data_IF_098508450988
#
_entry.id   IF_098508450988
#
_cell.length_a   1.000
_cell.length_b   1.000
_cell.length_c   1.000
_cell.angle_alpha   90.00
_cell.angle_beta   90.00
_cell.angle_gamma   90.00
#
_symmetry.space_group_name_H-M   'P 1'
#
loop_
_entity.id
_entity.type
_entity.pdbx_description
1 polymer ?
#
# COMPACT_ATOMS: atom_id res chain seq x y z
N UNK A 1 25.24 3.19 -26.60
CA UNK A 1 24.72 2.77 -26.00
C UNK A 1 24.05 3.46 -25.15
N UNK A 2 25.20 3.81 -23.80
CA UNK A 2 24.49 3.92 -22.69
C UNK A 2 24.05 5.89 -22.25
N UNK A 3 24.90 6.47 -23.71
CA UNK A 3 24.90 7.57 -23.34
C UNK A 3 23.29 8.19 -24.25
N UNK A 4 22.65 7.26 -25.36
CA UNK A 4 20.99 7.53 -24.97
C UNK A 4 20.45 7.01 -24.08
N UNK A 5 20.19 6.13 -23.49
CA UNK A 5 19.71 5.42 -22.30
C UNK A 5 19.51 6.89 -21.47
N UNK A 6 20.74 7.03 -20.91
CA UNK A 6 21.18 8.87 -20.06
C UNK A 6 19.46 9.73 -20.52
N UNK A 7 20.28 10.16 -21.56
CA UNK A 7 19.32 11.21 -22.14
C UNK A 7 17.97 11.04 -22.31
N UNK A 8 17.55 9.67 -22.72
CA UNK A 8 16.55 9.37 -22.34
C UNK A 8 15.64 9.31 -20.79
N UNK A 9 16.40 8.66 -20.16
CA UNK A 9 15.78 9.03 -18.14
C UNK A 9 15.86 10.22 -17.91
N UNK A 10 16.68 11.28 -18.59
CA UNK A 10 16.80 12.73 -18.22
C UNK A 10 15.40 13.02 -18.47
N UNK A 11 14.70 12.97 -19.41
CA UNK A 11 13.70 13.48 -20.14
C UNK A 11 11.95 12.62 -19.28
N UNK A 12 12.77 11.25 -19.45
CA UNK A 12 11.05 10.79 -19.19
C UNK A 12 11.10 10.72 -17.50
N UNK A 13 12.06 11.04 -16.75
CA UNK A 13 11.52 10.90 -14.91
C UNK A 13 11.26 12.17 -14.82
N UNK A 14 11.39 13.58 -15.28
CA UNK A 14 10.61 14.85 -14.53
C UNK A 14 9.51 14.62 -15.71
N UNK A 15 9.19 14.40 -16.49
CA UNK A 15 7.64 14.66 -17.30
C UNK A 15 6.84 13.59 -16.19
N UNK A 16 7.20 12.06 -16.04
CA UNK A 16 6.30 11.73 -14.75
C UNK A 16 6.36 12.31 -13.41
N UNK A 17 7.25 12.97 -13.18
CA UNK A 17 7.39 13.46 -11.86
C UNK A 17 6.12 14.85 -11.91
N UNK A 18 6.53 15.45 -12.79
CA UNK A 18 5.87 16.67 -13.24
C UNK A 18 3.94 16.25 -13.18
N UNK A 19 3.77 15.21 -13.99
CA UNK A 19 2.69 14.92 -14.06
C UNK A 19 1.99 14.32 -12.89
N UNK A 20 2.28 13.67 -12.13
CA UNK A 20 2.28 13.12 -10.53
C UNK A 20 2.26 14.58 -9.54
N UNK A 21 2.95 15.28 -9.55
CA UNK A 21 2.72 16.79 -8.84
C UNK A 21 1.35 17.61 -9.78
N UNK A 22 1.11 17.57 -10.38
CA UNK A 22 -0.08 18.49 -11.19
C UNK A 22 -1.48 17.61 -10.88
N UNK A 23 -1.64 16.39 -10.90
CA UNK A 23 -2.58 15.26 -10.52
C UNK A 23 -2.69 15.99 -8.77
N UNK A 24 -1.88 15.62 -8.00
CA UNK A 24 -1.63 15.98 -6.51
C UNK A 24 -2.27 17.07 -6.47
N UNK A 25 -1.73 18.57 -7.25
CA UNK A 25 -2.05 19.99 -6.91
C UNK A 25 -3.39 19.73 -7.42
N UNK A 26 -4.14 19.26 -8.43
CA UNK A 26 -5.71 19.31 -8.75
C UNK A 26 -6.40 18.72 -7.10
N UNK A 27 -6.01 17.60 -7.27
CA UNK A 27 -6.88 17.28 -6.26
C UNK A 27 -6.86 17.84 -4.87
N UNK A 28 -5.37 18.18 -4.58
CA UNK A 28 -5.10 19.50 -2.93
C UNK A 28 -6.11 20.67 -3.39
N UNK A 29 -6.48 21.16 -4.63
CA UNK A 29 -7.15 22.75 -4.88
C UNK A 29 -8.65 21.94 -5.02
N UNK A 30 -9.41 20.49 -5.45
CA UNK A 30 -10.50 20.30 -5.18
C UNK A 30 -11.08 19.92 -4.35
N UNK A 31 -10.09 19.52 -3.17
CA UNK A 31 -10.84 18.73 -2.16
C UNK A 31 -10.64 19.41 -1.00
N UNK A 32 -9.70 20.63 -0.63
CA UNK A 32 -9.11 21.09 0.26
C UNK A 32 -8.98 22.75 0.50
N UNK A 33 -9.64 23.53 -1.01
CA UNK A 33 -9.67 24.82 -1.20
C UNK A 33 -11.28 24.66 -1.60
N UNK A 34 -11.51 23.90 -2.65
CA UNK A 34 -13.13 23.97 -2.71
C UNK A 34 -14.38 23.45 -1.69
N UNK A 35 -13.55 22.34 -0.94
CA UNK A 35 -14.54 21.77 -0.05
C UNK A 35 -15.96 20.97 -0.73
N UNK A 36 -15.18 20.42 -1.86
CA UNK A 36 -16.19 19.40 -2.79
C UNK A 36 -16.45 18.33 -1.63
N UNK A 37 -17.10 17.30 -1.89
CA UNK A 37 -17.85 16.41 -1.42
C UNK A 37 -16.82 15.44 -2.62
N UNK A 38 -15.77 14.54 -2.19
CA UNK A 38 -15.23 13.62 -2.90
C UNK A 38 -16.04 12.66 -3.94
N UNK A 39 -16.05 12.78 -5.32
CA UNK A 39 -17.24 12.01 -6.22
C UNK A 39 -16.67 10.49 -6.42
N UNK A 40 -17.51 10.07 -6.52
CA UNK A 40 -18.07 8.49 -6.20
C UNK A 40 -16.95 7.47 -6.99
N UNK A 41 -16.34 8.25 -8.94
CA UNK A 41 -15.26 7.66 -9.15
C UNK A 41 -14.14 8.30 -8.49
N UNK A 42 -13.93 9.37 -7.48
CA UNK A 42 -12.41 9.19 -6.79
C UNK A 42 -12.77 8.48 -5.58
N UNK A 43 -13.58 8.02 -5.44
CA UNK A 43 -13.74 7.12 -4.41
C UNK A 43 -13.26 5.95 -3.87
N UNK A 44 -13.61 5.58 -5.33
CA UNK A 44 -12.96 4.10 -5.85
C UNK A 44 -11.62 4.27 -6.60
N UNK A 45 -10.92 5.75 -6.80
CA UNK A 45 -9.81 5.36 -7.25
C UNK A 45 -8.88 5.26 -5.48
N UNK A 46 -9.27 6.44 -4.87
CA UNK A 46 -8.62 6.45 -3.69
C UNK A 46 -8.46 5.29 -2.38
N UNK A 47 -9.53 4.28 -2.80
CA UNK A 47 -9.70 3.33 -2.39
C UNK A 47 -9.02 2.37 -2.98
N UNK A 48 -8.66 2.01 -3.73
CA UNK A 48 -8.21 1.03 -4.88
C UNK A 48 -6.24 1.79 -4.53
N UNK A 49 -5.87 3.14 -4.42
CA UNK A 49 -4.38 3.38 -4.15
C UNK A 49 -4.37 2.83 -2.92
N UNK A 50 -5.48 3.29 -1.72
CA UNK A 50 -4.99 2.52 -0.14
C UNK A 50 -5.14 1.02 -0.11
N UNK A 51 -5.39 0.43 -1.09
CA UNK A 51 -5.56 -0.64 -1.48
C UNK A 51 -4.31 -1.49 -2.21
N UNK A 52 -3.44 -0.76 -2.85
CA UNK A 52 -2.43 -1.23 -3.65
C UNK A 52 -2.59 -1.62 -4.95
N UNK A 53 -4.37 -2.01 -5.16
CA UNK A 53 -4.65 -2.34 -6.54
C UNK A 53 -5.11 -1.64 -7.52
N UNK A 54 -4.80 -2.27 -9.08
CA UNK A 54 -5.71 -1.18 -9.71
C UNK A 54 -6.99 -1.35 -9.87
N UNK A 55 -7.39 -0.09 -10.48
CA UNK A 55 -8.72 -0.40 -10.72
C UNK A 55 -9.40 -0.93 -11.30
N UNK A 56 -9.05 -1.65 -12.22
CA UNK A 56 -9.45 -2.74 -13.33
C UNK A 56 -9.91 -3.98 -12.42
N UNK A 57 -8.83 -4.30 -11.28
CA UNK A 57 -9.39 -5.38 -10.40
C UNK A 57 -10.40 -5.15 -9.57
N UNK A 58 -10.23 -3.98 -8.84
CA UNK A 58 -11.35 -3.31 -8.00
C UNK A 58 -12.97 -3.54 -8.56
N UNK A 59 -12.61 -3.29 -9.80
CA UNK A 59 -14.14 -3.52 -10.52
C UNK A 59 -14.45 -4.86 -10.94
N UNK A 60 -13.40 -5.49 -10.82
CA UNK A 60 -13.53 -7.42 -11.15
C UNK A 60 -14.47 -7.97 -9.78
N UNK A 61 -14.01 -6.92 -8.54
CA UNK A 61 -14.30 -7.92 -7.27
C UNK A 61 -15.87 -7.70 -6.78
N UNK A 62 -16.20 -9.09 -6.20
CA UNK A 62 -17.69 -8.90 -5.97
C UNK A 62 -18.14 -7.73 -5.42
N UNK A 63 -19.37 -7.39 -5.47
CA UNK A 63 -19.83 -6.21 -5.36
C UNK A 63 -19.89 -6.42 -3.85
N UNK A 64 -20.36 -7.54 -3.12
CA UNK A 64 -20.24 -7.32 -1.77
C UNK A 64 -18.65 -6.75 -0.65
N UNK A 65 -17.37 -7.09 -1.88
CA UNK A 65 -16.64 -6.69 -1.53
C UNK A 65 -16.25 -5.12 -1.80
N UNK A 66 -16.82 -4.61 -3.24
CA UNK A 66 -16.55 -3.39 -3.54
C UNK A 66 -17.11 -2.40 -2.23
N UNK A 67 -18.60 -3.10 -2.21
CA UNK A 67 -19.49 -2.14 -1.08
C UNK A 67 -18.26 -2.16 0.59
N UNK A 68 -17.78 -3.49 1.14
CA UNK A 68 -16.92 -3.40 2.01
C UNK A 68 -16.03 -2.50 1.99
N UNK A 69 -15.16 -2.21 0.85
CA UNK A 69 -14.20 -1.59 0.94
C UNK A 69 -14.56 0.08 1.10
N UNK A 70 -15.45 0.22 0.18
CA UNK A 70 -16.13 2.07 -0.12
C UNK A 70 -17.01 1.84 1.69
N UNK A 71 -17.55 1.39 2.09
CA UNK A 71 -17.80 1.50 3.57
C UNK A 71 -16.99 1.70 4.66
N UNK A 72 -15.88 1.25 4.30
CA UNK A 72 -14.52 1.62 5.17
C UNK A 72 -13.89 2.53 4.92
N UNK A 73 -14.50 3.83 3.79
CA UNK A 73 -14.24 5.10 3.96
C UNK A 73 -12.53 5.23 3.60
N UNK A 74 -11.82 4.59 2.89
CA UNK A 74 -10.47 4.24 2.96
C UNK A 74 -9.55 5.44 2.16
N UNK A 75 -10.35 6.48 2.29
CA UNK A 75 -9.88 8.15 1.42
C UNK A 75 -10.04 8.95 2.39
N UNK A 76 -10.41 8.79 3.58
CA UNK A 76 -9.65 9.24 4.88
C UNK A 76 -8.75 8.70 5.65
N UNK A 77 -7.91 9.36 5.71
CA UNK A 77 -6.25 9.30 6.30
C UNK A 77 -6.29 8.11 7.60
N UNK A 78 -7.22 8.77 8.57
CA UNK A 78 -7.76 8.36 9.42
C UNK A 78 -8.14 6.52 9.90
N UNK A 79 -9.09 6.82 8.89
CA UNK A 79 -9.75 5.23 8.66
C UNK A 79 -8.85 4.30 8.19
N UNK A 80 -7.79 4.75 6.82
CA UNK A 80 -6.72 3.69 6.24
C UNK A 80 -5.85 3.57 7.72
N UNK A 81 -5.34 4.66 7.97
CA UNK A 81 -4.25 4.02 9.13
C UNK A 81 -5.14 2.58 10.66
N UNK A 82 -6.26 3.08 10.55
CA UNK A 82 -7.51 1.91 11.53
C UNK A 82 -7.36 0.76 10.75
N UNK A 83 -7.33 0.76 9.38
CA UNK A 83 -7.92 -0.13 8.48
C UNK A 83 -6.64 -1.36 8.70
N UNK A 84 -5.15 -0.51 8.71
CA UNK A 84 -3.96 -0.84 8.63
C UNK A 84 -3.75 -2.19 9.39
N UNK A 85 -3.65 -0.68 10.80
CA UNK A 85 -3.98 -1.32 11.78
C UNK A 85 -4.12 -2.77 12.64
N UNK A 86 -5.68 -2.91 11.97
CA UNK A 86 -6.77 -3.97 11.92
C UNK A 86 -5.49 -5.23 11.08
N UNK A 87 -5.17 -5.27 9.78
CA UNK A 87 -4.50 -5.90 9.54
C UNK A 87 -3.25 -6.46 9.74
N UNK A 88 -2.49 -5.47 10.77
CA UNK A 88 -1.24 -5.83 11.27
C UNK A 88 -1.53 -6.42 12.33
N UNK A 89 -2.88 -6.73 13.48
CA UNK A 89 -3.07 -6.89 14.36
C UNK A 89 -3.55 -8.13 14.04
N UNK A 90 -4.11 -8.84 12.73
CA UNK A 90 -4.60 -10.17 12.06
C UNK A 90 -3.39 -11.00 12.00
N UNK A 91 -2.50 -10.16 11.69
CA UNK A 91 -1.12 -10.72 11.01
C UNK A 91 -0.13 -10.77 12.15
N UNK A 92 -0.17 -10.34 13.10
CA UNK A 92 0.36 -10.92 14.44
C UNK A 92 -0.30 -12.03 15.12
N UNK A 93 -1.64 -12.33 15.15
CA UNK A 93 -2.40 -13.21 15.26
C UNK A 93 -2.24 -14.14 14.71
N UNK A 94 -2.52 -14.43 13.61
CA UNK A 94 -1.90 -16.03 12.78
C UNK A 94 -0.42 -16.01 13.21
N UNK A 95 0.52 -15.13 12.87
CA UNK A 95 1.78 -15.45 13.53
C UNK A 95 1.95 -16.55 14.81
N UNK A 96 1.10 -15.84 15.69
CA UNK A 96 0.98 -16.36 16.71
C UNK A 96 0.51 -17.56 16.87
N UNK A 97 -0.24 -17.88 16.39
CA UNK A 97 -0.72 -19.10 16.23
C UNK A 97 -0.47 -20.21 14.84
N UNK A 98 0.50 -19.63 13.88
CA UNK A 98 1.34 -20.50 13.86
C UNK A 98 2.39 -20.91 14.30
N UNK A 99 2.71 -22.48 14.25
CA UNK A 99 3.53 -23.72 14.83
C UNK A 99 5.06 -23.15 14.04
N UNK A 100 4.96 -22.53 12.82
CA UNK A 100 6.23 -22.69 11.52
C UNK A 100 6.55 -21.10 12.36
N UNK A 101 6.04 -19.91 12.63
CA UNK A 101 6.66 -19.20 12.85
C UNK A 101 6.93 -18.90 14.51
N UNK A 102 6.31 -19.76 15.32
CA UNK A 102 7.19 -19.82 16.53
C UNK A 102 8.23 -20.70 16.49
N UNK A 103 8.23 -21.52 15.85
CA UNK A 103 9.49 -22.67 15.50
C UNK A 103 10.69 -21.34 14.94
N UNK A 104 10.29 -20.87 13.52
CA UNK A 104 11.24 -20.30 13.17
C UNK A 104 11.58 -18.82 14.60
N UNK A 105 11.00 -17.97 14.93
CA UNK A 105 11.18 -17.24 16.10
C UNK A 105 12.15 -17.69 17.27
N UNK A 106 11.99 -19.51 17.71
CA UNK A 106 13.04 -19.77 18.70
C UNK A 106 14.43 -20.10 17.66
N UNK A 107 14.34 -20.15 16.91
CA UNK A 107 15.28 -21.06 15.66
C UNK A 107 16.49 -19.37 15.56
N UNK A 108 15.89 -18.68 15.44
CA UNK A 108 16.50 -17.15 15.38
C UNK A 108 16.89 -16.88 16.92
N UNK A 109 16.59 -17.04 17.60
CA UNK A 109 17.12 -16.90 19.25
C UNK A 109 17.75 -17.98 19.43
N UNK A 110 17.79 -18.88 19.29
CA UNK A 110 18.41 -19.80 19.61
C UNK A 110 20.10 -19.61 18.61
N UNK A 111 20.54 -18.80 17.78
CA UNK A 111 21.53 -18.44 17.20
C UNK A 111 21.64 -18.21 15.57
N UNK A 112 20.61 -18.74 15.03
CA UNK A 112 20.37 -19.03 13.61
C UNK A 112 21.09 -19.84 12.72
N UNK A 113 21.30 -18.79 11.49
CA UNK A 113 22.26 -19.74 10.47
C UNK A 113 23.54 -19.36 11.28
N UNK A 114 24.07 -18.50 11.89
CA UNK A 114 25.41 -18.15 12.23
C UNK A 114 26.16 -18.55 13.10
N UNK A 115 25.08 -19.39 13.86
CA UNK A 115 26.06 -20.23 14.70
C UNK A 115 27.59 -20.72 14.37
N UNK A 116 28.39 -20.01 15.55
CA UNK A 116 29.69 -20.72 15.03
C UNK A 116 29.33 -21.58 16.05
N UNK A 117 29.29 -22.94 16.34
CA UNK A 117 29.21 -24.53 17.25
C UNK A 117 30.78 -24.00 17.45
N UNK A 118 31.14 -23.30 18.35
CA UNK A 118 32.42 -24.38 19.33
C UNK A 118 32.29 -25.48 20.01
N UNK A 119 32.24 -26.62 19.01
CA UNK A 119 32.59 -28.05 19.49
C UNK A 119 33.80 -28.18 19.10
N UNK A 120 34.29 -28.70 20.56
CA UNK A 120 35.66 -29.22 20.54
C UNK A 120 36.84 -29.83 19.91
#
# INVERSE_FOLDING_TARGET
TWKITIIAQIFLLPYGFLKKMYEICVDWVKYQILNRQIDHQDKILYTCKALGIQNNFFVLMPEEEQNYYLDLELWHHQNLTKYMDSLRTLQRRKEAESGKTKAFKRFIKNGGFGRISFDD
#
